data_IF_971819664500
#
_entry.id   IF_971819664500
#
_cell.length_a   1.000
_cell.length_b   1.000
_cell.length_c   1.000
_cell.angle_alpha   90.00
_cell.angle_beta   90.00
_cell.angle_gamma   90.00
#
_symmetry.space_group_name_H-M   'P 1'
#
loop_
_entity.id
_entity.type
_entity.pdbx_description
1 polymer ?
#
# COMPACT_ATOMS: atom_id res chain seq x y z
N UNK A 1 3.27 42.23 46.39
CA UNK A 1 4.08 41.13 47.16
C UNK A 1 3.78 39.94 46.79
N UNK A 2 4.34 39.30 45.69
CA UNK A 2 3.94 37.95 45.47
C UNK A 2 5.49 36.85 45.14
N UNK A 3 5.54 36.00 46.28
CA UNK A 3 6.53 35.63 46.27
C UNK A 3 6.67 34.48 45.58
N UNK A 4 7.59 34.26 44.27
CA UNK A 4 7.70 32.71 43.59
C UNK A 4 8.02 31.85 44.64
N UNK A 5 8.12 31.12 44.59
CA UNK A 5 8.46 29.87 45.27
C UNK A 5 8.52 28.33 44.68
N UNK A 6 9.56 28.42 43.25
CA UNK A 6 9.70 27.46 42.63
C UNK A 6 10.90 26.74 43.81
N UNK A 7 10.25 25.87 44.65
CA UNK A 7 11.23 24.77 45.28
C UNK A 7 11.28 23.57 44.25
N UNK A 8 12.06 23.39 43.51
CA UNK A 8 12.37 21.79 42.79
C UNK A 8 11.86 20.53 43.90
N UNK A 9 12.16 20.50 44.99
CA UNK A 9 11.60 19.91 45.73
C UNK A 9 10.25 19.58 46.51
N UNK A 10 9.11 20.33 45.80
CA UNK A 10 8.28 20.28 46.53
C UNK A 10 7.26 19.65 45.90
N UNK A 11 7.36 18.87 44.55
CA UNK A 11 7.28 17.44 44.05
C UNK A 11 7.00 16.47 45.09
N UNK A 12 8.46 15.96 45.37
CA UNK A 12 9.03 15.03 46.85
C UNK A 12 7.83 15.25 47.64
N UNK A 13 7.40 16.17 48.44
CA UNK A 13 6.69 16.42 49.53
C UNK A 13 5.41 15.89 49.31
N UNK A 14 5.13 16.37 47.87
CA UNK A 14 3.72 15.79 47.68
C UNK A 14 3.45 14.26 47.64
N UNK A 15 3.98 13.48 47.01
CA UNK A 15 4.42 12.35 47.00
C UNK A 15 4.24 11.69 48.19
N UNK A 16 4.62 12.25 49.36
CA UNK A 16 5.27 11.20 50.38
C UNK A 16 4.34 11.27 51.91
N UNK A 17 3.83 12.65 51.94
CA UNK A 17 2.96 13.22 52.76
C UNK A 17 1.76 12.49 53.72
N UNK A 18 0.94 12.18 52.20
CA UNK A 18 -0.52 11.94 52.31
C UNK A 18 -0.31 10.25 52.63
N UNK A 19 0.60 9.59 52.33
CA UNK A 19 0.56 7.89 52.45
C UNK A 19 1.30 7.09 53.20
N UNK A 20 2.37 7.96 54.04
CA UNK A 20 3.27 6.94 54.83
C UNK A 20 4.19 6.92 54.26
N UNK A 21 4.90 7.36 53.17
CA UNK A 21 6.50 6.95 52.38
C UNK A 21 5.89 6.13 51.42
N UNK A 22 4.57 5.72 51.04
CA UNK A 22 3.88 4.76 49.95
C UNK A 22 3.28 5.46 48.74
N UNK A 23 3.84 5.11 47.16
CA UNK A 23 3.04 5.49 46.34
C UNK A 23 1.87 5.33 46.05
N UNK A 24 1.32 6.14 46.01
CA UNK A 24 -0.23 5.69 45.58
C UNK A 24 -0.72 5.69 44.29
N UNK A 25 -0.69 4.70 43.35
CA UNK A 25 -0.51 4.49 42.39
C UNK A 25 -2.21 4.57 41.90
N UNK A 26 -3.22 4.58 42.95
CA UNK A 26 -5.03 4.87 42.53
C UNK A 26 -4.95 5.76 42.21
N UNK A 27 -4.37 6.71 42.37
CA UNK A 27 -4.51 8.56 42.18
C UNK A 27 -3.74 8.63 41.29
N UNK A 28 -2.71 7.45 40.49
CA UNK A 28 -2.18 8.08 39.46
C UNK A 28 -2.97 7.37 38.26
N UNK A 29 -3.56 5.98 38.24
CA UNK A 29 -4.43 5.81 38.19
C UNK A 29 -5.32 6.67 37.24
N UNK A 30 -5.97 7.41 38.86
CA UNK A 30 -7.26 8.72 38.72
C UNK A 30 -7.13 10.06 37.29
N UNK A 31 -6.21 10.18 37.39
CA UNK A 31 -5.77 11.19 36.72
C UNK A 31 -5.60 11.36 35.91
N UNK A 32 -4.48 9.42 35.19
CA UNK A 32 -4.49 9.46 33.58
C UNK A 32 -5.85 9.02 33.25
N UNK A 33 -6.27 8.45 33.91
CA UNK A 33 -8.17 8.20 33.40
C UNK A 33 -8.86 9.98 33.27
N UNK A 34 -8.91 10.97 34.23
CA UNK A 34 -9.45 12.01 34.08
C UNK A 34 -8.91 13.34 33.30
N UNK A 35 -7.45 12.69 32.58
CA UNK A 35 -6.67 13.92 31.84
C UNK A 35 -7.37 13.56 30.14
N UNK A 36 -8.97 14.43 30.20
CA UNK A 36 -9.72 14.23 28.93
C UNK A 36 -8.88 14.71 27.79
N UNK A 37 -7.39 15.40 27.94
CA UNK A 37 -6.75 15.86 26.87
C UNK A 37 -5.48 15.47 25.92
N UNK A 38 -5.42 14.24 26.56
CA UNK A 38 -4.44 13.05 25.67
C UNK A 38 -5.04 12.17 24.45
N UNK A 39 -6.44 11.77 24.42
CA UNK A 39 -6.34 11.15 23.51
C UNK A 39 -7.56 11.48 22.43
N UNK A 40 -7.45 13.32 21.78
CA UNK A 40 -7.94 13.28 20.44
C UNK A 40 -7.29 12.42 19.51
N UNK A 41 -6.37 11.83 19.32
CA UNK A 41 -5.59 11.15 18.10
C UNK A 41 -4.90 9.64 18.14
N UNK A 42 -5.67 9.32 18.72
CA UNK A 42 -4.92 7.59 18.91
C UNK A 42 -6.11 6.72 18.41
N UNK A 43 -6.20 5.83 18.11
CA UNK A 43 -7.49 4.58 17.57
C UNK A 43 -7.46 3.98 19.07
N UNK A 44 -8.33 3.36 19.11
CA UNK A 44 -8.93 2.50 20.17
C UNK A 44 -7.85 0.89 20.10
N UNK A 45 -6.98 0.86 19.30
CA UNK A 45 -6.27 -0.23 19.43
C UNK A 45 -5.04 0.39 20.16
N UNK A 46 -4.44 1.54 20.20
CA UNK A 46 -3.88 2.46 20.84
C UNK A 46 -4.04 2.72 21.84
N UNK A 47 -4.89 2.88 22.68
CA UNK A 47 -5.12 2.78 23.71
C UNK A 47 -5.57 1.52 24.40
N UNK A 48 -6.01 0.61 24.23
CA UNK A 48 -5.47 -0.64 24.46
C UNK A 48 -4.53 -1.03 25.35
N UNK A 49 -3.67 -1.00 24.20
CA UNK A 49 -2.36 -1.31 24.51
C UNK A 49 -1.19 -0.50 25.45
N UNK A 50 -1.70 0.75 25.48
CA UNK A 50 -1.23 1.72 26.43
C UNK A 50 -1.81 0.89 28.27
N UNK A 51 -3.19 1.01 27.77
CA UNK A 51 -3.64 0.25 29.31
C UNK A 51 -2.96 -0.76 29.83
N UNK A 52 -3.08 -1.73 28.81
CA UNK A 52 -2.15 -3.06 29.02
C UNK A 52 -0.67 -2.80 29.84
N UNK A 53 -0.09 -2.70 29.76
CA UNK A 53 1.02 -1.67 29.76
C UNK A 53 0.79 -1.19 31.25
N UNK A 54 0.23 -0.56 31.04
CA UNK A 54 -0.06 0.53 32.44
C UNK A 54 -0.87 -0.95 33.38
N UNK A 55 -1.38 -1.79 33.02
CA UNK A 55 -2.04 -2.94 34.02
C UNK A 55 -0.82 -3.92 34.30
N UNK A 56 -0.25 -4.15 33.32
CA UNK A 56 0.80 -5.29 33.69
C UNK A 56 2.08 -4.50 34.48
N UNK A 57 1.97 -3.05 34.68
CA UNK A 57 3.15 -2.18 35.55
C UNK A 57 2.67 -2.89 36.92
N UNK A 58 1.22 -2.24 36.96
CA UNK A 58 0.41 -1.91 38.24
C UNK A 58 0.52 -3.98 39.03
N UNK A 59 0.13 -4.80 37.95
CA UNK A 59 0.48 -6.10 38.61
C UNK A 59 1.59 -6.75 39.33
N UNK A 60 2.92 -6.24 38.64
CA UNK A 60 4.05 -6.43 38.77
C UNK A 60 4.85 -5.92 39.74
N UNK A 61 4.40 -4.53 40.30
CA UNK A 61 4.63 -3.68 41.52
C UNK A 61 3.94 -4.45 42.77
N UNK A 62 2.48 -4.88 42.74
CA UNK A 62 1.67 -5.65 43.47
C UNK A 62 2.46 -6.88 43.62
N UNK A 63 2.23 -8.03 42.80
CA UNK A 63 3.19 -9.09 42.90
C UNK A 63 4.40 -9.40 43.89
N UNK A 64 5.45 -8.18 43.84
CA UNK A 64 6.73 -7.60 44.49
C UNK A 64 6.02 -7.27 45.71
N UNK A 65 5.19 -6.68 46.00
CA UNK A 65 4.38 -6.32 47.35
C UNK A 65 3.91 -7.27 48.26
N UNK A 66 3.04 -8.06 47.45
CA UNK A 66 2.43 -8.93 48.29
C UNK A 66 3.54 -10.42 48.77
N UNK A 67 4.62 -10.52 47.61
CA UNK A 67 5.68 -11.68 48.33
C UNK A 67 6.64 -11.29 48.86
N UNK A 68 6.59 -9.94 50.03
CA UNK A 68 7.16 -9.50 50.95
C UNK A 68 6.66 -9.84 52.09
N UNK A 69 7.85 -10.63 52.85
CA UNK A 69 7.74 -11.10 54.11
C UNK A 69 7.09 -10.02 55.00
N UNK A 70 5.99 -10.79 56.02
CA UNK A 70 5.52 -9.70 57.40
C UNK A 70 6.72 -9.38 58.37
N UNK A 71 8.03 -10.09 58.88
CA UNK A 71 8.75 -9.67 59.75
C UNK A 71 9.92 -8.89 59.88
N UNK A 72 9.88 -7.85 60.28
CA UNK A 72 10.95 -6.34 59.81
C UNK A 72 12.17 -6.31 60.11
N UNK A 73 12.96 -7.43 61.04
CA UNK A 73 14.26 -6.96 61.74
C UNK A 73 15.44 -7.60 61.21
N UNK A 74 15.72 -8.08 60.34
CA UNK A 74 16.96 -9.08 60.00
C UNK A 74 17.02 -8.70 58.41
N UNK A 75 16.60 -8.06 57.49
CA UNK A 75 16.79 -8.09 55.89
C UNK A 75 16.55 -6.43 55.08
N UNK A 76 16.52 -5.27 56.55
CA UNK A 76 15.98 -4.06 55.80
C UNK A 76 15.98 -3.55 54.73
N UNK A 77 17.93 -3.44 54.99
CA UNK A 77 18.28 -2.26 54.05
C UNK A 77 18.58 -2.83 52.69
N UNK A 78 19.14 -4.22 52.00
CA UNK A 78 19.88 -4.77 50.90
C UNK A 78 18.61 -5.19 49.87
N UNK A 79 17.50 -5.94 50.36
CA UNK A 79 17.04 -6.92 49.66
C UNK A 79 15.86 -5.92 49.08
N UNK A 80 15.00 -5.51 50.06
CA UNK A 80 13.94 -4.33 49.51
C UNK A 80 14.68 -3.09 48.59
N UNK A 81 15.41 -2.65 48.58
CA UNK A 81 16.85 -1.64 47.92
C UNK A 81 16.84 -2.61 46.60
N UNK A 82 16.96 -3.85 46.44
CA UNK A 82 17.14 -4.69 45.28
C UNK A 82 16.32 -5.02 44.45
N UNK A 83 14.95 -4.90 45.09
CA UNK A 83 13.66 -5.36 44.33
C UNK A 83 13.23 -3.90 43.33
N UNK A 84 13.29 -3.01 44.64
CA UNK A 84 12.85 -1.59 44.14
C UNK A 84 13.43 -0.90 43.01
N UNK A 85 14.73 -1.34 43.17
CA UNK A 85 16.06 -1.47 42.28
C UNK A 85 15.68 -2.11 40.71
N UNK A 86 15.58 -3.46 40.80
CA UNK A 86 15.33 -4.23 39.84
C UNK A 86 13.78 -3.61 39.30
N UNK A 87 12.83 -3.35 39.87
CA UNK A 87 11.19 -2.80 39.15
C UNK A 87 11.40 -1.60 38.76
N UNK A 88 12.10 -0.46 39.25
CA UNK A 88 12.39 0.37 38.84
C UNK A 88 13.42 0.58 37.28
N UNK A 89 14.06 -0.47 37.26
CA UNK A 89 14.95 -0.72 36.03
C UNK A 89 14.21 -1.67 34.44
N UNK A 90 13.59 -2.12 35.11
CA UNK A 90 12.57 -3.03 34.44
C UNK A 90 11.61 -1.69 33.70
N UNK A 91 11.15 -0.87 34.90
CA UNK A 91 10.26 0.40 34.19
C UNK A 91 11.03 1.34 33.31
N UNK A 92 12.28 1.75 33.54
CA UNK A 92 13.18 2.64 32.64
C UNK A 92 13.50 1.75 31.40
N UNK A 93 13.65 0.56 31.35
CA UNK A 93 14.17 -0.25 30.20
C UNK A 93 12.85 -0.55 29.04
N UNK A 94 11.58 -0.98 29.52
CA UNK A 94 10.34 -0.75 29.09
C UNK A 94 9.82 0.86 28.50
N UNK A 95 9.89 1.55 29.43
CA UNK A 95 10.00 3.21 28.83
C UNK A 95 10.79 3.52 27.45
N UNK A 96 11.96 2.79 27.40
CA UNK A 96 12.98 3.15 27.06
C UNK A 96 12.69 2.29 25.75
N UNK A 97 12.34 1.29 25.46
CA UNK A 97 11.41 0.07 24.54
C UNK A 97 10.35 0.69 23.82
N UNK A 98 9.80 1.57 24.26
CA UNK A 98 8.28 2.17 24.05
C UNK A 98 8.93 3.87 23.51
N UNK A 99 9.59 4.11 23.89
CA UNK A 99 10.01 5.47 23.08
C UNK A 99 10.27 5.22 21.98
N UNK A 100 11.42 4.28 22.24
CA UNK A 100 12.62 4.06 20.81
C UNK A 100 11.46 3.30 19.46
N UNK A 101 9.96 2.87 19.79
CA UNK A 101 8.92 2.28 18.78
C UNK A 101 8.26 3.46 18.81
N UNK A 102 8.28 4.11 19.37
CA UNK A 102 7.41 6.09 18.46
C UNK A 102 8.30 6.54 18.27
N UNK A 103 9.74 6.57 18.59
CA UNK A 103 10.68 7.01 17.81
C UNK A 103 10.90 6.82 16.11
N UNK A 104 11.29 5.62 16.25
CA UNK A 104 10.98 4.45 14.84
C UNK A 104 9.52 5.20 13.85
N UNK A 105 8.41 4.79 14.88
CA UNK A 105 7.23 4.74 14.17
C UNK A 105 7.31 6.57 13.62
N UNK A 106 7.57 7.30 14.32
CA UNK A 106 7.67 8.84 13.86
C UNK A 106 8.77 9.10 12.75
N UNK A 107 9.52 8.61 12.93
CA UNK A 107 10.46 8.92 11.69
C UNK A 107 10.24 7.84 10.46
N UNK A 108 9.32 6.69 10.26
CA UNK A 108 8.85 5.99 9.54
C UNK A 108 7.51 6.84 8.71
N UNK A 109 6.91 7.61 9.90
CA UNK A 109 5.56 8.68 9.15
C UNK A 109 6.24 9.70 8.56
N UNK A 110 7.53 10.68 9.65
CA UNK A 110 7.59 12.01 8.73
C UNK A 110 8.36 10.56 7.09
N UNK A 111 9.30 10.29 7.44
CA UNK A 111 9.22 9.30 5.66
C UNK A 111 8.27 9.29 4.52
N UNK A 112 7.58 8.80 5.33
CA UNK A 112 6.08 8.59 4.44
C UNK A 112 5.30 9.59 3.95
N UNK A 113 4.95 10.96 4.92
CA UNK A 113 5.03 12.20 4.61
C UNK A 113 6.09 13.01 3.83
N UNK A 114 6.96 13.02 3.63
CA UNK A 114 8.59 13.56 2.63
C UNK A 114 7.92 12.85 1.21
N UNK A 115 7.48 11.13 1.20
CA UNK A 115 7.63 10.43 0.21
C UNK A 115 5.79 10.72 -0.50
N UNK A 116 4.87 11.26 0.36
CA UNK A 116 3.60 11.26 -0.41
C UNK A 116 3.93 12.91 -1.26
N UNK A 117 4.67 13.62 -0.07
CA UNK A 117 4.49 15.20 -0.65
C UNK A 117 5.28 15.49 -2.09
N UNK A 118 5.45 14.30 -2.33
CA UNK A 118 6.60 14.14 -3.99
C UNK A 118 5.90 13.60 -4.93
N UNK A 119 4.82 12.84 -4.85
CA UNK A 119 4.31 12.22 -5.67
C UNK A 119 3.46 13.56 -6.97
N UNK A 120 3.43 13.50 -7.98
CA UNK A 120 3.34 14.65 -8.99
C UNK A 120 1.94 13.85 -9.13
N UNK A 121 0.63 14.60 -8.85
CA UNK A 121 -0.16 14.05 -9.92
C UNK A 121 -0.29 15.43 -11.04
N UNK A 122 -0.84 14.08 -12.04
CA UNK A 122 -1.11 15.08 -13.45
C UNK A 122 -1.90 14.44 -14.29
N UNK A 123 -2.56 14.86 -15.37
CA UNK A 123 -3.65 14.10 -16.02
C UNK A 123 -3.02 14.11 -17.59
N UNK A 124 -1.63 14.74 -17.88
CA UNK A 124 -0.97 14.72 -19.10
C UNK A 124 0.52 13.77 -19.10
N UNK A 125 -0.28 12.75 -19.85
CA UNK A 125 1.00 11.58 -20.18
C UNK A 125 2.14 12.04 -20.63
N UNK A 126 2.16 12.88 -22.25
CA UNK A 126 3.07 13.39 -22.52
C UNK A 126 4.10 14.21 -22.00
N UNK A 127 3.55 15.28 -20.90
CA UNK A 127 4.55 15.99 -20.08
C UNK A 127 5.27 14.58 -19.42
N UNK A 128 4.82 14.05 -18.83
CA UNK A 128 5.24 13.54 -17.95
C UNK A 128 6.60 12.64 -18.77
N UNK A 129 6.46 11.72 -19.62
CA UNK A 129 7.66 11.20 -20.44
C UNK A 129 8.38 12.60 -21.47
N UNK A 130 7.79 13.67 -21.73
CA UNK A 130 8.85 14.50 -22.52
C UNK A 130 10.07 14.81 -21.12
N UNK A 131 9.31 14.62 -20.26
CA UNK A 131 10.02 15.28 -18.75
C UNK A 131 11.51 14.50 -19.17
N UNK A 132 10.97 13.18 -18.61
CA UNK A 132 12.10 12.21 -18.47
C UNK A 132 12.88 12.33 -19.43
N UNK A 133 12.57 12.50 -21.08
CA UNK A 133 13.23 12.81 -22.18
C UNK A 133 14.41 13.83 -22.33
N UNK A 134 14.02 14.74 -21.78
CA UNK A 134 14.50 15.58 -21.73
C UNK A 134 15.63 15.77 -20.74
N UNK A 135 16.21 14.57 -19.57
CA UNK A 135 17.04 14.51 -18.66
C UNK A 135 18.32 14.36 -18.92
N UNK A 136 18.12 13.19 -19.95
CA UNK A 136 19.62 12.76 -20.36
C UNK A 136 20.42 11.60 -19.78
N UNK A 137 19.45 11.37 -18.83
CA UNK A 137 19.99 10.12 -18.07
C UNK A 137 19.56 8.56 -18.34
N UNK A 138 20.90 7.86 -18.18
CA UNK A 138 20.17 6.41 -17.79
C UNK A 138 18.67 5.93 -16.92
N UNK A 139 17.83 5.93 -17.85
CA UNK A 139 16.55 5.69 -17.12
C UNK A 139 15.41 4.25 -17.46
N UNK A 140 14.66 4.08 -16.75
CA UNK A 140 13.97 3.16 -16.83
C UNK A 140 12.82 3.79 -16.48
N UNK A 141 11.30 3.70 -16.98
CA UNK A 141 9.93 4.03 -17.19
C UNK A 141 9.41 2.87 -16.77
N UNK A 142 8.41 2.60 -16.01
CA UNK A 142 7.67 1.80 -15.60
C UNK A 142 5.77 2.19 -15.54
N UNK A 143 5.26 1.48 -16.23
CA UNK A 143 3.63 2.11 -16.22
C UNK A 143 2.37 0.97 -15.75
N UNK A 144 1.46 1.66 -15.22
CA UNK A 144 0.85 1.10 -14.92
C UNK A 144 -0.17 0.49 -16.35
N UNK A 145 -0.94 -0.26 -16.47
CA UNK A 145 -1.57 -0.49 -17.90
C UNK A 145 -3.14 -0.15 -17.80
N UNK A 146 -3.90 -0.66 -16.95
CA UNK A 146 -5.53 -0.03 -16.96
C UNK A 146 -5.56 1.08 -16.34
N UNK A 147 -5.99 2.10 -17.14
CA UNK A 147 -6.57 3.41 -16.52
C UNK A 147 -5.34 4.41 -16.94
N UNK A 148 -4.29 4.07 -17.52
CA UNK A 148 -2.95 4.47 -17.43
C UNK A 148 -2.34 4.70 -19.03
N UNK A 149 -2.76 3.57 -19.37
CA UNK A 149 -2.06 3.46 -20.97
C UNK A 149 -3.19 2.81 -21.60
N UNK A 150 -4.01 1.94 -21.14
CA UNK A 150 -5.29 2.07 -22.24
C UNK A 150 -7.03 2.00 -21.18
N UNK A 151 -7.65 2.15 -21.61
CA UNK A 151 -8.80 2.05 -21.06
C UNK A 151 -9.93 0.82 -21.35
N UNK A 152 -10.54 0.22 -20.76
CA UNK A 152 -11.35 -0.87 -21.21
C UNK A 152 -13.12 0.25 -21.24
N UNK A 153 -13.55 -0.06 -22.89
CA UNK A 153 -14.61 0.84 -23.46
C UNK A 153 -15.85 -0.16 -23.48
N UNK A 154 -15.37 -1.23 -22.88
CA UNK A 154 -16.33 -2.53 -22.89
C UNK A 154 -16.60 -3.15 -24.15
N UNK A 155 -18.00 -4.01 -24.09
CA UNK A 155 -18.31 -4.95 -25.55
C UNK A 155 -19.15 -4.46 -25.98
N UNK A 156 -18.68 -3.85 -27.23
CA UNK A 156 -19.42 -3.38 -28.80
C UNK A 156 -18.82 -3.64 -29.85
N UNK A 157 -18.57 -3.95 -31.06
CA UNK A 157 -18.17 -4.41 -32.47
C UNK A 157 -18.20 -3.09 -32.80
N UNK A 158 -17.35 -2.21 -32.99
CA UNK A 158 -17.41 -0.80 -33.76
C UNK A 158 -17.89 0.10 -33.22
N UNK A 159 -17.59 0.43 -31.54
CA UNK A 159 -17.74 1.44 -31.04
C UNK A 159 -16.97 2.50 -30.98
N UNK A 160 -17.34 4.07 -31.20
CA UNK A 160 -16.50 4.95 -31.47
C UNK A 160 -16.17 5.35 -30.19
N UNK A 161 -14.74 5.89 -29.39
CA UNK A 161 -14.51 6.32 -28.16
C UNK A 161 -15.15 6.94 -27.38
N UNK A 162 -16.07 7.65 -27.92
CA UNK A 162 -17.16 8.54 -27.45
C UNK A 162 -18.22 7.44 -26.40
N UNK A 163 -18.40 6.30 -26.48
CA UNK A 163 -19.34 5.58 -25.80
C UNK A 163 -18.91 4.73 -25.29
N UNK A 164 -18.27 4.95 -24.02
CA UNK A 164 -17.94 3.48 -23.20
C UNK A 164 -19.05 3.40 -21.86
N UNK A 165 -19.29 2.03 -21.83
CA UNK A 165 -20.15 1.29 -20.93
C UNK A 165 -19.34 1.06 -19.64
N UNK A 166 -18.07 0.90 -19.91
CA UNK A 166 -17.03 0.69 -18.63
C UNK A 166 -17.26 -0.89 -18.47
N UNK A 167 -17.92 -1.56 -18.95
CA UNK A 167 -18.15 -3.24 -18.86
C UNK A 167 -17.16 -3.94 -18.97
N UNK A 168 -16.22 -4.72 -17.78
CA UNK A 168 -15.12 -5.29 -17.87
C UNK A 168 -14.00 -4.51 -17.69
N UNK A 169 -14.31 -2.98 -16.73
CA UNK A 169 -13.44 -2.20 -16.66
C UNK A 169 -12.93 -2.15 -15.28
N UNK A 170 -11.96 -2.00 -14.54
CA UNK A 170 -11.35 -1.83 -12.95
C UNK A 170 -12.28 -1.55 -12.53
N UNK A 171 -12.84 0.15 -13.08
CA UNK A 171 -13.81 0.85 -11.78
C UNK A 171 -14.98 -0.07 -12.04
N UNK A 172 -15.58 -1.04 -13.13
CA UNK A 172 -16.88 -1.75 -13.27
C UNK A 172 -16.43 -2.78 -11.71
N UNK A 173 -15.09 -3.77 -12.05
CA UNK A 173 -14.78 -4.49 -11.53
C UNK A 173 -14.94 -4.38 -9.84
N UNK A 174 -14.27 -3.05 -9.52
CA UNK A 174 -14.23 -2.83 -8.20
C UNK A 174 -15.34 -2.68 -7.64
N UNK A 175 -16.69 -2.01 -8.43
CA UNK A 175 -17.79 -1.38 -8.05
C UNK A 175 -18.81 -2.34 -7.42
N UNK A 176 -18.49 -3.74 -8.03
CA UNK A 176 -19.07 -5.05 -8.31
C UNK A 176 -18.76 -6.12 -7.23
N UNK A 177 -17.18 -6.00 -6.64
CA UNK A 177 -16.42 -6.68 -5.91
C UNK A 177 -16.90 -5.86 -4.34
N UNK A 178 -16.78 -4.82 -4.41
CA UNK A 178 -17.77 -3.70 -3.07
C UNK A 178 -18.85 -4.31 -2.11
N UNK A 179 -19.47 -4.87 -3.48
CA UNK A 179 -21.02 -5.00 -3.01
C UNK A 179 -21.08 -6.75 -2.66
N UNK A 180 -20.09 -7.39 -2.57
CA UNK A 180 -19.99 -8.76 -2.34
C UNK A 180 -19.75 -8.60 -0.48
N UNK A 181 -20.90 -9.87 -0.19
CA UNK A 181 -20.33 -9.15 1.58
C UNK A 181 -19.83 -10.77 1.34
N UNK A 182 -18.60 -9.98 2.46
CA UNK A 182 -17.04 -10.88 2.26
C UNK A 182 -17.62 -11.43 4.01
N UNK A 183 -18.71 -11.48 4.43
CA UNK A 183 -18.61 -12.75 5.70
C UNK A 183 -19.65 -13.74 5.08
N UNK A 184 -20.46 -13.38 4.02
CA UNK A 184 -21.24 -14.61 3.52
C UNK A 184 -20.81 -15.54 3.63
N UNK A 185 -20.89 -17.06 3.44
CA UNK A 185 -20.42 -18.13 3.28
C UNK A 185 -20.10 -18.87 2.04
N UNK A 186 -20.76 -17.98 1.02
CA UNK A 186 -20.67 -18.14 -0.23
C UNK A 186 -19.96 -17.19 -1.26
N UNK A 187 -18.89 -16.04 0.00
CA UNK A 187 -18.33 -15.43 -0.67
C UNK A 187 -16.91 -15.96 -1.73
N UNK A 188 -16.63 -17.06 -1.62
CA UNK A 188 -15.49 -17.28 -2.46
C UNK A 188 -16.19 -18.01 -3.70
N UNK A 189 -17.25 -18.70 -3.36
CA UNK A 189 -18.19 -18.77 -4.77
C UNK A 189 -18.17 -17.74 -5.54
N UNK A 190 -19.22 -16.68 -5.09
CA UNK A 190 -19.71 -15.29 -5.66
C UNK A 190 -18.19 -14.91 -6.04
N UNK A 191 -17.36 -14.65 -5.60
CA UNK A 191 -16.12 -13.96 -6.09
C UNK A 191 -15.19 -14.77 -7.25
N UNK A 192 -15.23 -16.15 -7.79
CA UNK A 192 -14.88 -16.78 -8.75
C UNK A 192 -15.83 -16.75 -9.97
N UNK A 193 -17.50 -16.48 -9.61
CA UNK A 193 -17.94 -15.91 -10.87
C UNK A 193 -18.03 -14.81 -11.42
N UNK A 194 -17.47 -13.86 -10.33
CA UNK A 194 -16.75 -12.88 -10.42
C UNK A 194 -15.83 -12.74 -11.73
N UNK A 195 -15.09 -13.33 -11.12
CA UNK A 195 -13.09 -13.40 -11.46
C UNK A 195 -13.77 -14.04 -13.06
N UNK A 196 -14.85 -15.14 -12.83
CA UNK A 196 -14.96 -16.23 -14.26
C UNK A 196 -15.52 -15.17 -14.97
N UNK A 197 -16.87 -14.63 -15.02
CA UNK A 197 -17.32 -13.45 -15.91
C UNK A 197 -16.19 -12.08 -16.11
N UNK A 198 -15.35 -11.70 -15.59
CA UNK A 198 -14.22 -10.38 -15.54
C UNK A 198 -12.90 -11.23 -16.71
N UNK A 199 -12.98 -12.52 -16.35
CA UNK A 199 -11.97 -13.39 -17.69
C UNK A 199 -12.74 -13.30 -19.30
N UNK A 200 -14.13 -13.54 -18.65
CA UNK A 200 -14.74 -14.17 -20.27
C UNK A 200 -14.91 -12.22 -20.75
N UNK A 201 -15.50 -11.43 -20.59
CA UNK A 201 -15.17 -9.91 -20.66
C UNK A 201 -14.16 -9.55 -20.93
N UNK A 202 -12.90 -10.04 -20.48
CA UNK A 202 -11.64 -9.40 -21.28
C UNK A 202 -11.26 -10.20 -22.38
N UNK A 203 -11.71 -11.33 -22.80
CA UNK A 203 -11.21 -11.91 -23.70
C UNK A 203 -11.88 -11.24 -25.20
N UNK A 204 -13.27 -10.60 -25.08
CA UNK A 204 -13.81 -10.07 -26.02
C UNK A 204 -14.03 -8.67 -25.87
N UNK A 205 -13.84 -7.84 -24.60
CA UNK A 205 -13.92 -6.31 -24.55
C UNK A 205 -12.87 -5.74 -25.51
N UNK A 206 -13.25 -4.66 -25.88
CA UNK A 206 -12.76 -3.34 -26.76
C UNK A 206 -11.71 -2.48 -25.39
N UNK A 207 -10.42 -2.30 -26.34
CA UNK A 207 -9.88 -1.38 -25.61
C UNK A 207 -9.40 -0.03 -26.45
N UNK A 208 -8.91 0.56 -25.79
CA UNK A 208 -8.20 2.07 -26.52
C UNK A 208 -6.87 2.66 -25.54
N UNK A 209 -6.42 3.41 -26.22
CA UNK A 209 -5.43 4.12 -25.76
C UNK A 209 -5.92 5.29 -24.44
N UNK A 210 -5.80 5.45 -23.49
CA UNK A 210 -6.18 6.74 -22.42
C UNK A 210 -5.41 7.74 -23.17
N UNK A 211 -4.65 8.37 -23.78
CA UNK A 211 -4.16 9.00 -24.85
C UNK A 211 -3.90 8.89 -26.03
N UNK A 212 -4.02 9.52 -27.29
CA UNK A 212 -3.82 9.34 -28.69
C UNK A 212 -1.94 9.18 -28.73
N UNK A 213 -1.18 9.87 -28.10
CA UNK A 213 0.10 10.07 -28.05
C UNK A 213 1.27 8.78 -27.13
N UNK A 214 0.37 7.79 -26.97
CA UNK A 214 0.75 6.83 -26.15
C UNK A 214 1.56 6.06 -26.82
N UNK A 215 1.30 5.39 -28.07
CA UNK A 215 2.36 4.59 -28.60
C UNK A 215 3.64 5.07 -29.37
N UNK A 216 3.41 6.21 -29.14
CA UNK A 216 4.72 7.32 -30.42
C UNK A 216 5.32 7.42 -28.99
N UNK A 217 5.27 7.61 -28.08
CA UNK A 217 5.50 8.36 -26.68
C UNK A 217 6.70 7.10 -26.18
N UNK A 218 5.78 5.99 -26.14
CA UNK A 218 6.33 4.58 -25.78
C UNK A 218 7.81 4.56 -26.72
N UNK A 219 7.09 4.62 -28.25
CA UNK A 219 8.50 4.20 -28.83
C UNK A 219 9.63 5.20 -29.06
N UNK A 220 9.58 6.49 -28.55
CA UNK A 220 10.67 7.29 -28.54
C UNK A 220 11.24 7.30 -27.36
N UNK A 221 10.65 6.60 -26.29
CA UNK A 221 11.60 6.39 -25.14
C UNK A 221 12.73 4.96 -25.48
N UNK A 222 12.07 4.32 -25.99
CA UNK A 222 13.03 3.26 -26.78
C UNK A 222 13.90 3.54 -27.27
N UNK A 223 13.73 4.21 -28.30
CA UNK A 223 14.29 5.35 -29.48
C UNK A 223 15.86 5.62 -28.77
N UNK A 224 14.97 6.41 -27.51
CA UNK A 224 16.19 6.95 -26.84
C UNK A 224 17.34 5.74 -25.32
N UNK A 225 17.01 4.53 -25.45
CA UNK A 225 17.00 3.78 -24.81
C UNK A 225 17.27 3.48 -23.45
N UNK A 226 15.75 4.42 -23.13
CA UNK A 226 15.13 4.12 -21.97
C UNK A 226 14.24 2.50 -22.19
N UNK A 227 14.49 1.98 -20.77
CA UNK A 227 13.52 0.64 -20.93
C UNK A 227 11.96 0.90 -20.41
N UNK A 228 11.45 0.40 -20.92
CA UNK A 228 9.89 0.65 -20.91
C UNK A 228 9.32 -0.55 -20.11
N UNK A 229 8.49 -0.68 -19.31
CA UNK A 229 7.90 -1.84 -18.66
C UNK A 229 6.78 -1.71 -18.31
N UNK A 230 5.72 -2.80 -18.11
CA UNK A 230 4.15 -2.70 -17.45
C UNK A 230 4.31 -3.22 -16.14
N UNK A 231 3.52 -3.14 -15.24
CA UNK A 231 3.10 -3.15 -14.15
C UNK A 231 2.07 -3.19 -13.71
N UNK A 232 1.40 -4.19 -13.97
CA UNK A 232 -0.05 -4.43 -13.49
C UNK A 232 -0.55 -5.09 -12.46
N UNK A 233 -1.34 -5.01 -12.06
CA UNK A 233 -2.41 -5.96 -11.25
C UNK A 233 -3.25 -7.12 -11.37
N UNK A 234 -3.28 -6.84 -13.02
CA UNK A 234 -4.13 -7.63 -13.46
C UNK A 234 -3.68 -9.57 -13.21
N UNK A 235 -4.04 -10.38 -13.56
CA UNK A 235 -3.85 -12.06 -13.22
C UNK A 235 -3.11 -12.17 -14.31
N UNK A 236 -1.86 -13.04 -14.02
CA UNK A 236 -1.11 -14.31 -15.10
C UNK A 236 -2.10 -15.06 -16.13
N UNK A 237 -3.34 -15.17 -15.50
CA UNK A 237 -4.16 -16.14 -16.55
C UNK A 237 -4.92 -15.24 -17.46
N UNK A 238 -4.58 -14.01 -17.65
CA UNK A 238 -5.13 -12.88 -18.92
C UNK A 238 -4.33 -12.54 -19.50
N UNK A 239 -2.56 -12.89 -19.26
CA UNK A 239 -1.47 -12.47 -19.90
C UNK A 239 -1.25 -12.19 -20.94
N UNK A 240 -1.70 -13.40 -21.84
CA UNK A 240 -2.08 -13.40 -23.19
C UNK A 240 -2.42 -12.61 -23.87
N UNK A 241 -3.78 -12.63 -23.52
CA UNK A 241 -4.95 -11.41 -23.88
C UNK A 241 -4.31 -10.26 -23.73
N UNK A 242 -4.25 -9.54 -22.75
CA UNK A 242 -3.43 -8.58 -22.46
C UNK A 242 -2.60 -8.01 -23.46
N UNK A 243 -1.62 -8.88 -23.17
CA UNK A 243 -0.30 -8.55 -24.18
C UNK A 243 -1.17 -8.36 -25.94
N UNK A 244 -2.05 -9.26 -26.21
CA UNK A 244 -2.62 -9.18 -27.54
C UNK A 244 -3.11 -8.11 -27.62
N UNK A 245 -4.22 -7.39 -26.63
CA UNK A 245 -4.46 -6.05 -26.75
C UNK A 245 -3.54 -4.75 -26.77
N UNK A 246 -2.75 -5.19 -25.80
CA UNK A 246 -1.43 -4.29 -26.40
C UNK A 246 -0.45 -4.24 -27.55
N UNK A 247 -0.74 -4.77 -27.89
CA UNK A 247 -0.41 -5.11 -29.29
C UNK A 247 -0.95 -4.47 -30.66
N UNK A 248 -2.25 -4.67 -30.28
CA UNK A 248 -3.28 -4.26 -30.82
C UNK A 248 -3.73 -2.44 -31.03
N UNK A 249 -2.79 -2.19 -29.97
CA UNK A 249 -2.97 -0.86 -29.74
C UNK A 249 -1.55 -0.07 -30.21
N UNK A 250 -0.88 -0.91 -30.61
CA UNK A 250 0.81 -0.51 -30.82
C UNK A 250 1.61 -0.19 -29.97
N UNK A 251 1.40 -0.62 -29.12
CA UNK A 251 2.08 -0.42 -27.11
C UNK A 251 2.95 -1.83 -27.62
N UNK A 252 4.48 -1.44 -27.08
CA UNK A 252 5.32 -2.60 -26.98
C UNK A 252 6.34 -2.87 -26.05
N UNK A 253 6.69 -2.82 -25.02
CA UNK A 253 7.46 -2.92 -23.66
C UNK A 253 8.97 -3.49 -24.37
N UNK A 254 9.89 -2.96 -23.65
CA UNK A 254 10.95 -3.41 -23.61
C UNK A 254 10.79 -4.83 -23.07
N UNK A 255 12.34 -5.44 -23.83
CA UNK A 255 12.41 -7.19 -23.65
C UNK A 255 10.78 -7.75 -24.07
N UNK A 256 10.56 -7.04 -24.79
CA UNK A 256 9.25 -7.92 -25.35
C UNK A 256 9.50 -10.04 -25.76
N UNK A 257 11.09 -9.59 -26.27
CA UNK A 257 11.53 -11.28 -26.69
C UNK A 257 11.79 -12.44 -25.43
N UNK A 258 11.82 -11.60 -24.03
CA UNK A 258 12.59 -12.06 -22.86
C UNK A 258 11.24 -13.28 -22.44
N UNK A 259 12.01 -14.38 -22.12
CA UNK A 259 10.99 -15.49 -21.78
C UNK A 259 10.43 -15.36 -20.46
N UNK A 260 9.53 -15.80 -20.60
CA UNK A 260 8.22 -15.51 -19.26
C UNK A 260 9.07 -16.27 -17.90
N UNK A 261 9.30 -15.40 -16.90
CA UNK A 261 9.48 -15.68 -15.63
C UNK A 261 8.67 -15.81 -14.49
N UNK A 262 8.45 -16.74 -13.71
CA UNK A 262 7.65 -16.73 -12.52
C UNK A 262 8.35 -15.95 -11.48
N UNK A 263 7.99 -15.25 -10.80
CA UNK A 263 8.16 -14.34 -9.20
C UNK A 263 8.02 -14.23 -8.32
N UNK A 264 9.23 -15.00 -7.43
CA UNK A 264 8.91 -15.33 -6.16
C UNK A 264 8.90 -14.61 -5.11
N UNK A 265 7.24 -14.04 -5.27
CA UNK A 265 6.26 -13.50 -4.31
C UNK A 265 4.71 -14.68 -3.79
N UNK A 266 5.11 -14.92 -2.49
CA UNK A 266 4.61 -15.50 -1.64
C UNK A 266 3.19 -15.15 -1.73
N UNK A 267 1.97 -15.15 -1.61
CA UNK A 267 0.80 -14.75 -1.01
C UNK A 267 -0.16 -16.26 -0.72
N UNK A 268 -0.48 -16.11 0.75
CA UNK A 268 -1.32 -17.34 0.99
C UNK A 268 -2.51 -17.27 0.43
N UNK A 269 -3.27 -18.49 -0.57
CA UNK A 269 -4.48 -18.28 -0.98
C UNK A 269 -4.65 -17.60 -2.44
N UNK A 270 -3.92 -17.21 -3.08
CA UNK A 270 -3.80 -16.75 -4.11
C UNK A 270 -3.49 -18.33 -5.33
N UNK A 271 -4.49 -18.16 -6.43
CA UNK A 271 -4.08 -19.15 -6.80
C UNK A 271 -3.05 -19.66 -8.24
N UNK A 272 -2.15 -18.30 -8.47
CA UNK A 272 -2.15 -17.53 -9.95
C UNK A 272 -1.04 -16.91 -9.62
N UNK A 273 0.30 -17.41 -10.33
CA UNK A 273 2.29 -16.72 -10.29
C UNK A 273 2.08 -15.12 -10.31
N UNK A 274 2.81 -14.74 -9.66
CA UNK A 274 3.47 -13.45 -10.16
C UNK A 274 4.32 -13.76 -11.01
N UNK A 275 3.94 -12.95 -12.86
CA UNK A 275 5.04 -13.40 -13.83
C UNK A 275 5.72 -12.04 -14.32
N UNK A 276 6.74 -12.07 -15.16
CA UNK A 276 6.78 -11.38 -16.12
C UNK A 276 6.93 -11.71 -17.47
N UNK A 277 6.51 -10.95 -18.43
CA UNK A 277 6.28 -11.38 -19.78
C UNK A 277 6.15 -10.48 -20.69
N UNK A 278 7.24 -10.25 -21.78
CA UNK A 278 6.86 -9.84 -22.68
C UNK A 278 7.32 -8.38 -22.54
N UNK A 279 7.82 -7.77 -21.22
CA UNK A 279 7.94 -7.03 -21.13
C UNK A 279 7.30 -6.34 -19.72
N UNK A 280 6.13 -6.94 -19.27
CA UNK A 280 5.26 -6.82 -18.45
C UNK A 280 5.41 -7.47 -16.65
N UNK A 281 4.86 -6.64 -16.01
CA UNK A 281 4.72 -7.79 -14.41
C UNK A 281 3.63 -7.87 -14.51
N UNK A 282 2.99 -8.84 -14.14
CA UNK A 282 1.96 -9.58 -13.74
C UNK A 282 1.91 -9.81 -12.38
N UNK A 283 0.99 -9.04 -11.42
CA UNK A 283 0.87 -8.82 -10.13
C UNK A 283 0.25 -9.89 -9.65
N UNK A 284 -0.77 -10.58 -10.19
CA UNK A 284 -2.38 -11.20 -9.98
C UNK A 284 -2.21 -11.01 -8.40
N UNK A 285 -2.92 -9.99 -8.61
CA UNK A 285 -3.33 -9.41 -7.68
C UNK A 285 -2.79 -9.08 -5.90
N UNK A 286 -1.55 -9.43 -6.42
CA UNK A 286 0.04 -9.17 -5.21
C UNK A 286 0.29 -7.21 -5.11
N UNK A 287 1.09 -7.29 -4.45
CA UNK A 287 1.24 -5.88 -4.16
C UNK A 287 2.40 -5.84 -5.78
N UNK A 288 2.34 -4.12 -5.73
CA UNK A 288 3.50 -3.99 -7.16
C UNK A 288 4.67 -3.88 -6.84
N UNK A 289 4.74 -3.32 -5.55
CA UNK A 289 6.19 -3.21 -4.68
C UNK A 289 6.92 -4.70 -4.76
N UNK A 290 6.16 -5.64 -4.29
CA UNK A 290 6.99 -7.07 -3.63
C UNK A 290 7.04 -7.66 -5.06
N UNK A 291 6.33 -7.57 -6.39
CA UNK A 291 6.42 -7.66 -7.64
C UNK A 291 7.71 -7.16 -8.46
N UNK A 292 7.98 -6.03 -8.14
CA UNK A 292 8.42 -5.19 -8.77
C UNK A 292 10.22 -5.24 -8.04
N UNK A 293 10.44 -6.05 -6.71
CA UNK A 293 11.29 -6.09 -6.09
C UNK A 293 11.92 -7.30 -6.34
N UNK A 294 10.95 -8.93 -6.85
CA UNK A 294 10.87 -9.83 -6.91
C UNK A 294 12.05 -9.78 -8.56
N UNK A 295 11.12 -8.58 -9.62
CA UNK A 295 11.89 -9.02 -10.55
C UNK A 295 13.51 -8.16 -10.61
N UNK A 296 13.60 -6.71 -9.80
CA UNK A 296 14.47 -6.03 -10.00
C UNK A 296 15.38 -7.14 -9.38
N UNK A 297 15.27 -8.27 -8.60
CA UNK A 297 16.62 -8.99 -7.96
C UNK A 297 16.21 -10.44 -8.90
N UNK A 298 16.07 -10.51 -9.92
CA UNK A 298 16.37 -11.26 -10.68
C UNK A 298 17.80 -10.74 -11.92
N UNK A 299 18.46 -11.91 -12.45
CA UNK A 299 19.62 -11.64 -13.75
C UNK A 299 18.90 -10.56 -14.58
N UNK A 300 18.32 -10.32 -15.08
CA UNK A 300 17.24 -9.46 -16.29
C UNK A 300 17.12 -8.27 -15.07
N UNK A 301 16.65 -8.14 -14.15
CA UNK A 301 15.83 -7.06 -13.49
C UNK A 301 17.49 -6.10 -12.74
N UNK A 302 18.23 -6.74 -12.61
CA UNK A 302 19.44 -6.51 -11.52
C UNK A 302 19.97 -5.61 -13.12
N UNK A 303 20.56 -5.85 -14.56
CA UNK A 303 21.17 -5.65 -15.70
C UNK A 303 20.31 -4.47 -15.82
N UNK A 304 18.68 -4.55 -16.04
CA UNK A 304 17.89 -3.51 -16.47
C UNK A 304 18.62 -2.29 -15.45
N UNK A 305 18.41 -2.42 -13.96
CA UNK A 305 18.74 -1.24 -13.15
C UNK A 305 20.31 -1.38 -12.95
N UNK A 306 21.12 -1.90 -13.72
CA UNK A 306 22.60 -1.19 -13.24
C UNK A 306 22.79 -0.13 -13.54
N UNK A 307 23.03 0.99 -12.50
CA UNK A 307 23.55 2.20 -13.22
C UNK A 307 22.21 3.13 -13.61
N UNK A 308 21.18 2.89 -13.47
CA UNK A 308 20.17 3.71 -13.39
C UNK A 308 20.08 4.94 -12.50
N UNK A 309 19.72 6.05 -13.26
CA UNK A 309 19.71 6.90 -12.53
C UNK A 309 18.84 8.04 -11.97
N UNK A 310 17.63 7.19 -13.05
CA UNK A 310 15.95 7.98 -12.61
C UNK A 310 15.09 7.20 -13.54
N UNK A 311 14.23 6.86 -12.18
CA UNK A 311 13.02 5.86 -12.98
C UNK A 311 11.89 7.08 -12.74
N UNK A 312 10.75 6.65 -13.74
CA UNK A 312 9.47 7.56 -13.73
C UNK A 312 8.73 5.94 -13.65
N UNK A 313 7.78 6.31 -12.42
CA UNK A 313 6.47 5.38 -12.42
C UNK A 313 5.12 6.14 -12.61
N UNK A 314 4.42 5.55 -13.46
CA UNK A 314 3.27 5.86 -13.42
C UNK A 314 2.07 5.17 -13.05
N UNK A 315 0.73 5.59 -12.37
CA UNK A 315 -0.45 4.73 -11.61
C UNK A 315 -1.26 5.71 -11.79
N UNK A 316 -2.49 4.90 -11.86
CA UNK A 316 -3.60 5.46 -11.59
C UNK A 316 -4.21 5.52 -10.60
N UNK A 317 -3.84 4.90 -9.61
CA UNK A 317 -4.04 4.49 -7.92
C UNK A 317 -2.80 5.20 -7.28
N UNK A 318 -2.96 6.21 -6.46
CA UNK A 318 -2.78 6.65 -5.30
C UNK A 318 -1.49 6.00 -4.10
N UNK A 319 -2.56 4.86 -4.24
CA UNK A 319 -2.08 3.82 -2.86
C UNK A 319 -1.27 3.09 -3.69
N UNK A 320 -1.41 2.51 -4.96
CA UNK A 320 -0.07 1.83 -5.55
C UNK A 320 1.37 3.02 -6.21
N UNK A 321 0.85 4.54 -6.39
CA UNK A 321 2.02 5.15 -6.17
C UNK A 321 2.82 5.29 -5.09
N UNK A 322 2.07 5.53 -3.78
CA UNK A 322 2.80 5.75 -2.45
C UNK A 322 3.82 4.58 -2.29
N UNK A 323 2.78 3.62 -2.58
CA UNK A 323 3.85 2.04 -2.15
C UNK A 323 5.33 1.97 -2.91
N UNK A 324 5.01 2.57 -4.27
CA UNK A 324 6.14 1.84 -5.11
C UNK A 324 7.06 2.95 -5.33
N UNK A 325 6.33 4.40 -5.01
CA UNK A 325 7.41 5.46 -4.80
C UNK A 325 8.31 5.56 -3.43
N UNK A 326 7.65 4.61 -2.13
CA UNK A 326 8.64 4.43 -1.30
C UNK A 326 9.61 3.83 -1.65
N UNK A 327 9.53 2.29 -2.28
CA UNK A 327 10.62 1.45 -2.60
C UNK A 327 11.35 2.00 -3.85
N UNK A 328 11.00 2.99 -4.73
CA UNK A 328 12.00 2.77 -5.84
C UNK A 328 13.06 4.22 -5.53
N UNK A 329 11.98 4.97 -4.70
CA UNK A 329 13.41 6.18 -4.20
C UNK A 329 14.46 5.52 -2.88
N UNK A 330 14.44 4.72 -1.93
CA UNK A 330 15.52 3.82 -1.65
C UNK A 330 16.77 3.19 -2.53
N UNK A 331 16.39 2.70 -3.94
CA UNK A 331 17.24 2.09 -4.95
C UNK A 331 17.50 3.36 -6.13
N UNK A 332 16.90 3.93 -6.06
CA UNK A 332 17.13 5.17 -7.16
C UNK A 332 16.50 6.61 -6.25
N UNK A 333 17.25 7.27 -5.75
CA UNK A 333 16.67 8.49 -5.35
C UNK A 333 16.46 9.64 -6.07
N UNK A 334 16.35 9.70 -7.31
CA UNK A 334 16.20 10.68 -8.06
C UNK A 334 14.67 10.19 -8.70
N UNK A 335 14.17 8.51 -8.68
CA UNK A 335 12.86 8.27 -8.82
C UNK A 335 11.81 9.45 -8.94
N UNK A 336 11.02 9.40 -10.08
CA UNK A 336 9.57 10.48 -10.32
C UNK A 336 8.51 9.67 -10.12
N UNK A 337 7.45 9.66 -9.34
CA UNK A 337 6.31 8.66 -9.33
C UNK A 337 4.85 9.82 -9.53
N UNK A 338 4.27 9.79 -10.51
CA UNK A 338 3.24 10.48 -10.95
C UNK A 338 1.84 9.44 -10.96
N UNK A 339 0.97 10.38 -10.37
CA UNK A 339 -0.56 10.32 -9.94
C UNK A 339 -0.99 10.21 -11.15
N UNK A 340 -1.64 9.41 -12.04
CA UNK A 340 -2.19 9.63 -13.65
C UNK A 340 -3.85 9.69 -13.01
N UNK A 341 -4.33 10.97 -13.15
CA UNK A 341 -5.84 10.95 -12.85
C UNK A 341 -6.32 11.54 -13.94
N UNK A 342 -5.99 11.23 -15.42
CA UNK A 342 -6.79 11.46 -16.50
C UNK A 342 -8.41 10.88 -16.61
N UNK A 343 -8.15 9.84 -16.39
CA UNK A 343 -9.57 8.75 -16.37
C UNK A 343 -10.08 9.24 -15.44
N UNK A 344 -9.81 9.61 -14.21
CA UNK A 344 -10.90 9.89 -12.76
C UNK A 344 -11.83 10.73 -13.29
N UNK A 345 -10.63 12.19 -13.98
CA UNK A 345 -10.96 13.40 -14.42
C UNK A 345 -12.20 13.35 -15.60
N UNK A 346 -11.12 12.81 -16.68
CA UNK A 346 -11.83 12.94 -17.91
C UNK A 346 -12.78 12.02 -18.42
N UNK A 347 -13.07 11.22 -17.53
CA UNK A 347 -13.95 9.62 -18.56
C UNK A 347 -15.39 9.47 -17.68
N UNK A 348 -16.22 9.74 -17.92
CA UNK A 348 -17.79 9.12 -17.54
C UNK A 348 -17.74 7.91 -16.95
N UNK A 349 -18.10 7.98 -15.95
CA UNK A 349 -18.79 6.56 -15.23
C UNK A 349 -19.94 5.96 -15.83
N UNK A 350 -19.96 4.89 -16.98
CA UNK A 350 -21.33 4.48 -17.48
C UNK A 350 -22.48 4.10 -16.72
N UNK A 351 -23.48 4.02 -17.39
CA UNK A 351 -24.65 4.07 -16.27
C UNK A 351 -25.01 2.63 -16.56
N UNK A 352 -25.75 2.09 -15.50
CA UNK A 352 -25.77 0.56 -15.51
C UNK A 352 -27.05 -0.05 -16.80
N UNK A 353 -27.67 0.74 -17.35
CA UNK A 353 -28.53 0.58 -18.45
C UNK A 353 -27.47 0.40 -19.59
N UNK A 354 -26.00 0.83 -19.74
CA UNK A 354 -25.15 1.02 -20.97
C UNK A 354 -24.47 -1.02 -20.31
N UNK A 355 -24.30 -0.90 -19.41
CA UNK A 355 -23.64 -2.17 -18.36
C UNK A 355 -24.39 -3.27 -18.81
N UNK A 356 -25.22 -3.33 -19.05
CA UNK A 356 -26.40 -4.55 -18.97
C UNK A 356 -26.90 -4.55 -20.13
N UNK A 357 -26.71 -3.20 -21.50
CA UNK A 357 -26.94 -3.82 -22.79
C UNK A 357 -25.53 -4.39 -23.35
N UNK A 358 -24.29 -4.15 -22.63
CA UNK A 358 -23.22 -4.98 -22.93
C UNK A 358 -22.93 -6.36 -22.57
N UNK A 359 -23.39 -6.70 -21.22
CA UNK A 359 -23.76 -7.94 -21.21
C UNK A 359 -24.48 -9.01 -21.60
N UNK A 360 -26.10 -8.33 -21.82
CA UNK A 360 -26.89 -9.26 -22.77
C UNK A 360 -25.96 -9.28 -24.18
N UNK A 361 -25.77 -8.43 -24.71
CA UNK A 361 -24.61 -8.31 -26.49
C UNK A 361 -24.12 -9.89 -26.07
N UNK A 362 -23.00 -9.83 -25.33
CA UNK A 362 -22.07 -10.47 -25.13
C UNK A 362 -22.56 -12.19 -24.76
N UNK A 363 -23.88 -12.26 -24.26
CA UNK A 363 -24.73 -13.63 -23.48
C UNK A 363 -24.58 -14.16 -24.97
N UNK A 364 -25.62 -13.32 -25.80
CA UNK A 364 -25.92 -13.59 -27.58
C UNK A 364 -24.79 -14.12 -28.34
N UNK A 365 -23.61 -13.83 -28.21
CA UNK A 365 -22.15 -13.68 -28.54
C UNK A 365 -21.78 -15.11 -28.57
N UNK A 366 -21.78 -15.43 -27.11
CA UNK A 366 -21.15 -16.57 -26.51
C UNK A 366 -22.00 -17.75 -27.06
N UNK A 367 -23.63 -17.69 -26.87
CA UNK A 367 -24.42 -18.35 -27.09
C UNK A 367 -24.27 -19.16 -28.54
N UNK A 368 -23.83 -17.89 -29.45
CA UNK A 368 -23.58 -18.52 -31.14
C UNK A 368 -22.39 -19.28 -31.07
N UNK A 369 -20.87 -18.98 -30.56
CA UNK A 369 -19.96 -19.77 -30.34
C UNK A 369 -19.99 -21.27 -29.81
N UNK A 370 -20.90 -21.31 -28.96
CA UNK A 370 -21.00 -22.67 -27.83
C UNK A 370 -22.16 -23.40 -28.80
N UNK A 371 -22.66 -23.21 -29.59
CA UNK A 371 -23.82 -24.08 -30.73
C UNK A 371 -23.41 -24.67 -31.64
N UNK A 372 -21.94 -24.23 -31.86
CA UNK A 372 -20.64 -25.27 -33.21
C UNK A 372 -20.12 -26.10 -32.66
#
# INVERSE_FOLDING_TARGET
MRQNNTNPESWRLWFTHASNNMVDFSRIGERVIASKNWFPHYSQKEIADRLLIFASTLIAGYAGYASAPQNPESVRDTWQSRMVLSALSGFFVLQLVVILLLIQKRRNMQSMNECTASIEQSVDFSLSVQQLLTLGKKSVAIFDIDNTLLITIGYRPNASRTRQSGYGSDIWFSAVFSQLDKTSPDFHTMYLLLLSEYFIIQQHAQHVTTEDCVPALLAQLKENNISVLGLTTRTSCISDITLQRLAELGIQFSHHDAETMTLPVSIKDCSDDAIFKQGVIFCSGRSKKLCLDAFINTSLGLSLFQGVETVLFMDDKLSHCEEVSQYLRLRVPASRTVHYTHVEEDLPVADKAQIDEDRSRLSVELEREFRF
#
